data_IF_696782885040
#
_entry.id   IF_696782885040
#
_cell.length_a   1.000
_cell.length_b   1.000
_cell.length_c   1.000
_cell.angle_alpha   90.00
_cell.angle_beta   90.00
_cell.angle_gamma   90.00
#
_symmetry.space_group_name_H-M   'P 1'
#
loop_
_entity.id
_entity.type
_entity.pdbx_description
1 polymer ?
#
# COMPACT_ATOMS: atom_id res chain seq x y z
N UNK A 1 4.60 -9.71 -17.60
CA UNK A 1 4.47 -8.71 -16.81
C UNK A 1 3.74 -8.86 -15.34
N UNK A 2 5.01 -8.74 -14.81
CA UNK A 2 5.01 -9.40 -13.50
C UNK A 2 3.46 -8.50 -12.37
N UNK A 3 3.57 -8.97 -11.21
CA UNK A 3 2.34 -8.97 -10.70
C UNK A 3 2.67 -7.16 -10.52
N UNK A 4 3.56 -6.47 -9.67
CA UNK A 4 3.84 -5.65 -9.32
C UNK A 4 4.00 -4.64 -10.60
N UNK A 5 4.52 -4.54 -11.92
CA UNK A 5 4.29 -3.92 -13.20
C UNK A 5 2.78 -3.41 -12.83
N UNK A 6 1.85 -4.65 -13.00
CA UNK A 6 0.64 -4.24 -13.08
C UNK A 6 0.49 -3.47 -12.07
N UNK A 7 0.15 -3.49 -10.73
CA UNK A 7 -0.18 -2.87 -9.78
C UNK A 7 0.36 -1.16 -10.03
N UNK A 8 1.81 -0.87 -10.45
CA UNK A 8 2.06 0.38 -10.81
C UNK A 8 1.25 1.07 -11.75
N UNK A 9 1.12 0.03 -13.08
CA UNK A 9 0.46 0.27 -14.39
C UNK A 9 -1.05 1.15 -13.83
N UNK A 10 -1.86 0.17 -13.42
CA UNK A 10 -3.19 0.63 -12.72
C UNK A 10 -2.91 1.96 -11.87
N UNK A 11 -2.36 1.99 -10.82
CA UNK A 11 -1.80 2.94 -9.95
C UNK A 11 -1.42 4.16 -11.13
N UNK A 12 -0.55 4.71 -11.77
CA UNK A 12 -0.29 5.62 -12.34
C UNK A 12 -1.50 5.79 -13.44
N UNK A 13 -2.61 4.75 -14.12
CA UNK A 13 -3.75 5.26 -14.85
C UNK A 13 -4.81 5.83 -13.72
N UNK A 14 -5.03 5.37 -12.53
CA UNK A 14 -5.55 6.00 -11.63
C UNK A 14 -4.90 7.67 -11.32
N UNK A 15 -3.78 7.67 -11.12
CA UNK A 15 -3.30 9.10 -11.19
C UNK A 15 -3.76 9.90 -11.84
N UNK A 16 -3.47 9.61 -13.33
CA UNK A 16 -4.13 10.89 -14.44
C UNK A 16 -5.52 10.33 -15.00
N UNK A 17 -6.08 9.55 -14.60
CA UNK A 17 -7.91 9.68 -14.65
C UNK A 17 -8.10 10.38 -13.26
N UNK A 18 -7.99 10.59 -12.21
CA UNK A 18 -8.56 11.12 -11.04
C UNK A 18 -8.56 12.89 -10.44
N UNK A 19 -7.53 13.12 -11.81
CA UNK A 19 -6.69 14.45 -11.75
C UNK A 19 -6.88 15.46 -10.30
N UNK A 20 -6.84 16.49 -10.32
CA UNK A 20 -6.08 16.95 -9.06
C UNK A 20 -7.02 17.17 -7.90
N UNK A 21 -8.36 16.59 -8.14
CA UNK A 21 -9.14 16.15 -6.74
C UNK A 21 -10.50 15.66 -7.05
N UNK A 22 -9.61 14.00 -6.69
CA UNK A 22 -10.30 12.76 -6.26
C UNK A 22 -11.56 13.38 -5.80
N UNK A 23 -12.61 12.26 -5.97
CA UNK A 23 -13.49 12.19 -4.98
C UNK A 23 -14.22 11.15 -4.67
N UNK A 24 -14.74 10.46 -3.94
CA UNK A 24 -14.89 9.17 -3.17
C UNK A 24 -15.43 7.90 -3.93
N UNK A 25 -15.96 8.75 -5.05
CA UNK A 25 -15.92 7.21 -6.40
C UNK A 25 -14.59 7.07 -7.01
N UNK A 26 -13.50 7.96 -7.16
CA UNK A 26 -12.39 7.43 -7.39
C UNK A 26 -11.54 6.99 -6.49
N UNK A 27 -11.44 7.24 -4.98
CA UNK A 27 -10.95 6.79 -3.97
C UNK A 27 -11.44 4.65 -3.71
N UNK A 28 -13.04 4.81 -3.82
CA UNK A 28 -13.47 3.56 -3.90
C UNK A 28 -12.95 2.38 -5.34
N UNK A 29 -12.76 3.16 -6.69
CA UNK A 29 -12.18 2.76 -7.38
C UNK A 29 -10.92 2.21 -7.58
N UNK A 30 -9.95 2.97 -6.62
CA UNK A 30 -8.36 2.83 -6.31
C UNK A 30 -8.20 1.25 -5.55
N UNK A 31 -9.36 1.59 -4.39
CA UNK A 31 -9.84 0.71 -3.32
C UNK A 31 -9.94 -1.01 -4.13
N UNK A 32 -10.73 -0.90 -4.98
CA UNK A 32 -11.51 -2.00 -5.51
C UNK A 32 -10.37 -2.13 -6.33
N UNK A 33 -9.10 -1.61 -7.21
CA UNK A 33 -8.35 -2.03 -8.15
C UNK A 33 -7.51 -2.97 -7.09
N UNK A 34 -6.50 -1.90 -6.59
CA UNK A 34 -5.69 -2.20 -5.25
C UNK A 34 -5.80 -3.94 -4.35
N UNK A 35 -6.98 -3.79 -4.21
CA UNK A 35 -7.79 -4.89 -3.35
C UNK A 35 -7.69 -6.22 -4.79
N UNK A 36 -7.98 -6.14 -5.68
CA UNK A 36 -7.87 -6.55 -6.94
C UNK A 36 -6.50 -7.63 -6.82
N UNK A 37 -5.38 -6.98 -6.82
CA UNK A 37 -3.98 -7.13 -6.78
C UNK A 37 -3.57 -7.88 -5.47
N UNK A 38 -4.09 -7.62 -4.51
CA UNK A 38 -3.40 -8.15 -3.36
C UNK A 38 -4.70 -9.37 -3.09
N UNK A 39 -5.07 -10.15 -3.45
CA UNK A 39 -6.57 -11.14 -3.43
C UNK A 39 -6.47 -12.03 -1.72
N UNK A 40 -5.11 -12.10 -1.10
CA UNK A 40 -4.77 -12.71 -0.32
C UNK A 40 -4.63 -12.18 1.00
N UNK A 41 -4.96 -10.48 1.21
CA UNK A 41 -5.10 -9.85 2.65
C UNK A 41 -6.33 -9.65 2.78
N UNK A 42 -6.58 -9.70 3.89
CA UNK A 42 -7.82 -9.73 5.24
C UNK A 42 -8.72 -8.41 4.50
N UNK A 43 -9.63 -8.34 4.46
CA UNK A 43 -10.40 -6.66 4.10
C UNK A 43 -10.12 -5.63 5.48
N UNK A 44 -9.88 -5.86 6.67
CA UNK A 44 -9.77 -5.24 7.77
C UNK A 44 -8.26 -4.56 7.56
N UNK A 45 -7.38 -5.61 7.07
CA UNK A 45 -6.21 -5.08 7.03
C UNK A 45 -6.09 -4.05 5.62
N UNK A 46 -6.52 -4.55 4.97
CA UNK A 46 -6.75 -3.02 3.59
C UNK A 46 -7.19 -2.51 3.87
N UNK A 47 -8.78 -2.30 5.23
CA UNK A 47 -9.40 -1.10 5.27
C UNK A 47 -7.80 0.14 5.79
N UNK A 48 -7.68 -0.74 6.96
CA UNK A 48 -6.39 0.27 7.75
C UNK A 48 -5.15 0.94 6.47
N UNK A 49 -5.00 -0.05 5.86
CA UNK A 49 -3.88 0.35 4.79
C UNK A 49 -4.33 1.55 4.14
N UNK A 50 -5.89 1.89 3.34
CA UNK A 50 -6.69 2.68 3.02
C UNK A 50 -6.64 3.97 3.68
N UNK A 51 -6.77 3.97 5.29
CA UNK A 51 -7.43 4.97 5.97
C UNK A 51 -5.91 6.01 6.01
N UNK A 52 -5.04 4.86 6.43
CA UNK A 52 -3.26 5.70 6.54
C UNK A 52 -3.26 6.08 4.89
N UNK A 53 -3.67 5.44 3.88
CA UNK A 53 -3.31 6.13 2.91
C UNK A 53 -4.26 7.66 2.84
N UNK A 54 -5.03 7.49 2.81
CA UNK A 54 -6.48 8.55 2.74
C UNK A 54 -5.65 9.59 3.71
N UNK A 55 -5.31 9.50 4.98
CA UNK A 55 -4.70 10.68 6.03
C UNK A 55 -3.54 11.12 5.25
N UNK A 56 -2.39 10.12 4.76
CA UNK A 56 -1.15 11.19 4.03
C UNK A 56 -1.73 11.61 2.79
N UNK A 57 -2.77 11.30 1.79
CA UNK A 57 -3.04 11.88 0.89
C UNK A 57 -3.75 13.57 0.79
N UNK A 58 -4.42 13.30 1.53
CA UNK A 58 -5.47 14.34 2.43
C UNK A 58 -4.97 15.53 2.62
N UNK A 59 -3.55 15.46 3.18
CA UNK A 59 -2.30 16.46 3.72
C UNK A 59 -2.75 17.94 2.82
N UNK A 60 -2.60 17.75 1.12
CA UNK A 60 -2.81 18.81 0.75
C UNK A 60 -1.96 19.52 -0.08
N UNK A 61 -0.51 19.09 0.14
CA UNK A 61 0.52 19.18 -0.88
C UNK A 61 1.07 18.30 -1.63
N UNK A 62 0.67 18.92 -3.58
CA UNK A 62 1.37 18.06 -4.25
C UNK A 62 2.20 16.86 -4.32
N UNK A 63 3.22 17.10 -3.62
CA UNK A 63 4.59 16.26 -3.08
C UNK A 63 4.07 15.12 -2.14
N UNK A 64 3.02 15.68 -0.79
CA UNK A 64 2.58 14.51 -0.15
C UNK A 64 1.65 13.77 -1.07
N UNK A 65 0.97 13.88 -2.04
CA UNK A 65 -0.32 13.27 -2.69
C UNK A 65 1.12 12.07 -3.30
N UNK A 66 2.23 12.75 -4.19
CA UNK A 66 2.70 12.03 -4.72
C UNK A 66 3.39 10.61 -3.76
N UNK A 67 4.14 11.35 -2.51
CA UNK A 67 4.49 10.27 -1.55
C UNK A 67 3.55 9.39 -0.92
N UNK A 68 1.82 9.71 -0.94
CA UNK A 68 1.11 8.82 -0.34
C UNK A 68 1.16 7.51 -1.30
N UNK A 69 0.78 8.36 -2.98
CA UNK A 69 1.28 7.15 -3.47
C UNK A 69 2.07 6.13 -3.78
N UNK A 70 2.95 6.90 -3.89
CA UNK A 70 4.49 5.61 -4.02
C UNK A 70 4.33 4.92 -2.74
N UNK A 71 3.92 5.53 -1.13
CA UNK A 71 3.41 4.84 -0.45
C UNK A 71 2.77 3.29 -0.23
N UNK A 72 1.77 3.98 -0.92
CA UNK A 72 0.87 2.96 -1.40
C UNK A 72 1.05 1.69 -2.25
N UNK A 73 1.55 1.99 -3.62
CA UNK A 73 2.64 1.04 -4.41
C UNK A 73 3.50 0.09 -3.54
N UNK A 74 4.65 0.70 -2.39
CA UNK A 74 5.59 0.18 -2.14
C UNK A 74 4.87 -0.92 -0.84
N UNK A 75 3.95 -0.33 -0.45
CA UNK A 75 2.98 -1.72 0.73
C UNK A 75 2.68 -2.79 -0.53
N UNK A 76 1.99 -2.33 -1.74
CA UNK A 76 1.54 -3.39 -2.69
C UNK A 76 2.78 -4.38 -3.18
N UNK A 77 3.80 -3.75 -3.29
CA UNK A 77 4.48 -4.60 -3.52
C UNK A 77 5.69 -5.71 -2.26
N UNK A 78 5.03 -5.05 -1.35
CA UNK A 78 5.27 -5.97 -0.10
C UNK A 78 4.49 -7.26 -0.32
N UNK A 79 3.01 -6.29 -0.22
CA UNK A 79 1.86 -7.92 -0.24
C UNK A 79 1.82 -8.67 -1.38
N UNK A 80 2.69 -8.23 -2.02
CA UNK A 80 2.90 -9.32 -3.75
C UNK A 80 4.31 -10.25 -3.01
N UNK A 81 4.66 -9.84 -2.50
CA UNK A 81 6.32 -10.52 -1.88
C UNK A 81 7.34 -10.25 -2.97
N UNK A 82 7.46 -9.26 -3.54
CA UNK A 82 7.82 -8.23 -4.41
C UNK A 82 8.31 -7.01 -4.38
N UNK A 83 9.11 -6.71 -3.38
CA UNK A 83 9.62 -5.63 -3.19
C UNK A 83 10.28 -4.90 -3.75
N UNK A 84 10.05 -3.80 -4.08
CA UNK A 84 10.18 -2.72 -5.29
C UNK A 84 11.42 -1.86 -5.17
N UNK A 85 11.69 -2.20 -3.66
CA UNK A 85 12.98 -0.86 -3.13
C UNK A 85 12.13 0.28 -3.03
N UNK A 86 11.12 0.64 -2.43
CA UNK A 86 10.33 1.64 -2.43
C UNK A 86 10.80 2.36 -0.82
N UNK A 87 11.59 3.75 -1.01
CA UNK A 87 12.38 4.25 0.48
C UNK A 87 11.48 4.44 1.75
N UNK A 88 10.82 3.36 2.49
CA UNK A 88 10.16 3.73 3.62
C UNK A 88 10.79 4.19 4.64
N UNK A 89 10.34 5.15 5.21
CA UNK A 89 11.36 5.56 6.50
C UNK A 89 10.92 4.37 7.44
N UNK A 90 11.98 4.81 8.85
CA UNK A 90 11.44 3.86 9.94
C UNK A 90 10.11 3.80 10.54
N UNK A 91 9.69 4.93 10.85
CA UNK A 91 8.07 5.40 10.76
C UNK A 91 7.05 4.61 9.91
N UNK A 92 7.85 4.39 8.68
CA UNK A 92 6.82 3.54 7.77
C UNK A 92 6.67 2.13 7.88
N UNK A 93 8.04 1.36 8.33
CA UNK A 93 7.86 0.39 8.90
C UNK A 93 7.41 -0.35 10.09
N UNK A 94 7.63 0.87 11.13
CA UNK A 94 6.50 0.77 11.87
C UNK A 94 5.27 0.77 12.07
N UNK A 95 4.26 1.32 10.89
CA UNK A 95 3.22 1.74 11.08
C UNK A 95 2.54 0.41 9.95
N UNK A 96 3.33 0.02 8.78
CA UNK A 96 3.34 -1.18 7.76
C UNK A 96 2.93 -2.61 8.36
N UNK A 97 4.25 -2.72 9.77
CA UNK A 97 4.17 -3.88 10.65
C UNK A 97 2.91 -3.84 11.56
N UNK A 98 2.34 -2.85 12.15
CA UNK A 98 1.27 -2.56 13.18
C UNK A 98 -0.17 -2.51 11.86
N UNK A 99 0.07 -2.48 10.96
CA UNK A 99 -1.35 -2.52 10.02
C UNK A 99 -1.18 -3.63 9.35
N UNK A 100 -0.36 -5.07 9.25
CA UNK A 100 -0.69 -6.33 8.66
C UNK A 100 -0.92 -7.51 9.85
N UNK A 101 -0.45 -6.78 11.03
CA UNK A 101 -1.04 -7.20 12.25
C UNK A 101 -1.86 -7.62 12.88
N UNK A 102 -2.86 -6.37 12.39
CA UNK A 102 -4.04 -6.37 13.17
C UNK A 102 -4.71 -7.68 12.63
N UNK A 103 -4.70 -8.16 11.42
CA UNK A 103 -5.29 -9.70 11.29
C UNK A 103 -4.42 -11.05 11.41
N UNK A 104 -3.35 -10.62 11.77
CA UNK A 104 -2.20 -11.99 11.61
C UNK A 104 -2.80 -13.07 11.94
N UNK A 105 -3.86 -13.63 12.23
CA UNK A 105 -4.57 -14.82 12.28
C UNK A 105 -5.28 -15.14 10.88
N UNK A 106 -5.54 -14.38 9.68
CA UNK A 106 -6.21 -14.29 8.70
C UNK A 106 -5.71 -13.62 7.24
N UNK A 107 -4.66 -13.43 7.34
CA UNK A 107 -3.80 -12.87 6.27
C UNK A 107 -2.41 -14.16 6.17
N UNK A 108 -2.32 -14.51 5.29
CA UNK A 108 -1.59 -15.65 4.20
C UNK A 108 -0.43 -15.33 5.38
N UNK A 109 0.27 -16.52 5.76
CA UNK A 109 1.13 -16.21 6.47
C UNK A 109 2.50 -16.36 5.66
N UNK A 110 2.80 -16.92 4.78
CA UNK A 110 3.79 -16.47 3.56
C UNK A 110 3.77 -14.91 3.24
N UNK A 111 2.88 -14.15 3.32
CA UNK A 111 3.04 -12.93 2.87
C UNK A 111 3.33 -12.34 4.20
N UNK A 112 2.70 -12.32 5.22
CA UNK A 112 2.87 -11.57 6.49
C UNK A 112 4.25 -12.29 7.11
N UNK A 113 4.80 -13.29 7.06
CA UNK A 113 6.27 -13.44 7.28
C UNK A 113 7.00 -12.73 6.41
N UNK A 114 6.84 -12.92 4.54
CA UNK A 114 7.92 -11.64 4.25
C UNK A 114 7.80 -10.28 4.15
N UNK A 115 6.70 -9.93 4.92
CA UNK A 115 6.29 -8.25 5.47
C UNK A 115 6.89 -8.37 6.73
N UNK A 116 6.94 -8.95 7.59
CA UNK A 116 7.92 -8.24 8.85
C UNK A 116 9.60 -9.17 8.67
N UNK A 117 9.85 -9.77 7.49
CA UNK A 117 11.07 -10.45 7.07
C UNK A 117 11.60 -8.79 6.73
N UNK A 118 11.13 -8.09 6.20
CA UNK A 118 11.47 -7.02 5.18
C UNK A 118 11.32 -5.66 5.90
N UNK A 119 10.34 -5.77 7.02
CA UNK A 119 10.18 -4.36 7.93
C UNK A 119 11.56 -4.96 9.15
N UNK A 120 11.90 -6.11 9.29
CA UNK A 120 12.68 -6.35 10.49
C UNK A 120 14.44 -5.77 9.61
N UNK A 121 14.81 -6.30 8.22
CA UNK A 121 15.99 -6.00 7.96
C UNK A 121 16.01 -4.49 7.56
N UNK A 122 15.12 -3.09 7.22
CA UNK A 122 14.84 -2.51 6.87
C UNK A 122 14.77 -1.56 7.65
N UNK A 123 14.27 -2.16 8.97
CA UNK A 123 13.59 -1.34 10.55
C UNK A 123 14.12 -1.61 11.55
N UNK A 124 15.29 -2.58 11.87
CA UNK A 124 16.49 -2.80 12.81
C UNK A 124 17.57 -1.72 12.74
N UNK A 125 17.98 -0.99 11.46
CA UNK A 125 19.16 -0.27 11.89
C UNK A 125 18.66 1.39 12.24
#
# INVERSE_FOLDING_TARGET
MQAIDKLKSDMDDWVRRSGRAPGNREFDSLRSTFARSVPKVPDDTLAGLFTTFLSRYGSGAAEETEKAIDWLIGVGSLLLSDYDGTPFSKADWEEIRELVTIDSGEIDVDTLTYVLGQALEHGAL
#
